data_IF_444917800772
#
_entry.id   IF_444917800772
#
_cell.length_a   1.000
_cell.length_b   1.000
_cell.length_c   1.000
_cell.angle_alpha   90.00
_cell.angle_beta   90.00
_cell.angle_gamma   90.00
#
_symmetry.space_group_name_H-M   'P 1'
#
loop_
_entity.id
_entity.type
_entity.pdbx_description
1 polymer ?
#
# COMPACT_ATOMS: atom_id res chain seq x y z
N UNK A 1 10.88 8.60 2.06
CA UNK A 1 10.24 9.63 2.39
C UNK A 1 10.71 9.43 4.47
N UNK A 2 9.90 11.08 4.87
CA UNK A 2 10.69 10.82 6.47
C UNK A 2 10.34 10.06 7.33
N UNK A 3 9.13 9.55 7.11
CA UNK A 3 9.14 7.95 8.16
C UNK A 3 9.60 6.99 7.91
N UNK A 4 10.16 6.53 6.86
CA UNK A 4 10.76 5.89 6.91
C UNK A 4 12.41 5.81 6.74
N UNK A 5 12.75 6.92 6.90
CA UNK A 5 14.25 7.02 7.56
C UNK A 5 14.15 7.22 8.99
N UNK A 6 13.13 7.92 9.57
CA UNK A 6 13.19 7.69 11.01
C UNK A 6 13.57 6.67 11.27
N UNK A 7 12.64 5.91 10.96
CA UNK A 7 11.98 4.36 11.33
C UNK A 7 13.94 3.41 11.28
N UNK A 8 13.97 3.58 9.96
CA UNK A 8 15.90 3.20 9.64
C UNK A 8 16.80 3.64 10.55
N UNK A 9 16.34 5.29 11.04
CA UNK A 9 17.80 5.47 12.42
C UNK A 9 17.92 5.04 12.96
N UNK A 10 16.13 4.16 13.83
CA UNK A 10 16.63 3.84 15.29
C UNK A 10 17.26 2.42 15.36
N UNK A 11 17.79 1.40 14.26
CA UNK A 11 18.15 0.59 13.87
C UNK A 11 19.54 0.71 13.93
N UNK A 12 20.17 1.69 13.97
CA UNK A 12 21.74 2.44 14.18
C UNK A 12 22.56 1.63 12.88
N UNK A 13 22.17 0.61 11.89
CA UNK A 13 22.60 0.36 10.87
C UNK A 13 22.88 1.45 9.92
N UNK A 14 23.93 1.31 8.86
CA UNK A 14 23.88 1.40 7.48
C UNK A 14 22.77 0.87 6.28
N UNK A 15 22.23 2.42 5.66
CA UNK A 15 20.96 2.01 5.13
C UNK A 15 20.90 2.76 3.74
N UNK A 16 20.41 2.29 2.64
CA UNK A 16 19.70 3.39 1.47
C UNK A 16 18.71 3.36 1.13
N UNK A 17 18.31 4.72 0.66
CA UNK A 17 17.58 5.52 0.42
C UNK A 17 17.19 5.42 -0.89
N UNK A 18 15.73 4.55 -1.44
CA UNK A 18 15.35 4.73 -2.84
C UNK A 18 14.16 5.06 -3.15
N UNK A 19 14.21 6.35 -3.71
CA UNK A 19 13.30 7.30 -4.34
C UNK A 19 11.94 6.23 -4.60
N UNK A 20 12.16 5.58 -5.40
CA UNK A 20 11.33 4.51 -6.28
C UNK A 20 10.31 3.67 -4.68
N UNK A 21 11.05 3.39 -3.88
CA UNK A 21 9.84 3.07 -2.45
C UNK A 21 9.25 4.42 -1.67
N UNK A 22 8.96 5.36 -2.69
CA UNK A 22 8.34 6.25 -1.79
C UNK A 22 6.56 6.00 -1.85
N UNK A 23 5.86 6.10 -1.53
CA UNK A 23 4.58 5.87 -1.47
C UNK A 23 3.85 6.23 -2.81
N UNK A 24 2.78 5.43 -2.73
CA UNK A 24 2.07 5.82 -4.24
C UNK A 24 1.38 7.37 -4.10
N UNK A 25 1.48 7.92 -5.04
CA UNK A 25 1.06 9.48 -5.14
C UNK A 25 -0.74 9.84 -5.34
N UNK A 26 -1.37 10.21 -4.26
CA UNK A 26 -2.46 10.59 -4.48
C UNK A 26 -2.78 11.75 -5.31
N UNK A 27 -1.94 12.66 -5.90
CA UNK A 27 -2.33 13.63 -6.65
C UNK A 27 -2.95 14.80 -5.47
N UNK A 28 -3.95 15.29 -6.37
CA UNK A 28 -5.44 15.70 -5.83
C UNK A 28 -5.67 15.50 -4.62
N UNK A 29 -5.51 14.30 -4.35
CA UNK A 29 -6.16 13.70 -3.06
C UNK A 29 -5.04 13.66 -2.05
N UNK A 30 -3.58 14.06 -2.30
CA UNK A 30 -2.39 14.21 -1.16
C UNK A 30 -3.22 14.46 -0.09
N UNK A 31 -2.82 14.46 0.88
CA UNK A 31 -3.41 14.54 2.74
C UNK A 31 -4.75 14.73 3.17
N UNK A 32 -5.50 13.90 2.11
CA UNK A 32 -6.81 14.44 2.34
C UNK A 32 -7.19 12.48 3.16
N UNK A 33 -8.50 13.01 4.04
CA UNK A 33 -9.17 11.91 4.56
C UNK A 33 -10.00 10.82 3.44
N UNK A 34 -10.76 10.42 3.81
CA UNK A 34 -11.32 9.47 2.92
C UNK A 34 -12.85 10.68 2.65
N UNK A 35 -13.33 11.04 4.27
CA UNK A 35 -14.39 11.63 3.64
C UNK A 35 -14.45 12.81 3.15
N UNK A 36 -13.10 13.63 3.24
CA UNK A 36 -12.35 14.80 2.27
C UNK A 36 -12.82 14.40 0.77
N UNK A 37 -11.87 12.79 0.31
CA UNK A 37 -12.07 12.78 -0.96
C UNK A 37 -13.64 12.57 -1.56
N UNK A 38 -14.79 11.54 0.06
CA UNK A 38 -15.58 11.20 -0.71
C UNK A 38 -16.90 12.72 -1.03
N UNK A 39 -16.10 13.83 0.02
CA UNK A 39 -16.98 14.97 -0.26
C UNK A 39 -16.46 16.06 -1.78
N UNK A 40 -14.94 16.22 -1.98
CA UNK A 40 -14.75 17.07 -2.87
C UNK A 40 -14.71 16.39 -4.18
N UNK A 41 -14.20 15.16 -4.15
CA UNK A 41 -13.79 13.97 -5.56
C UNK A 41 -14.65 12.61 -5.04
N UNK A 42 -16.42 12.66 -5.32
CA UNK A 42 -16.97 11.82 -5.32
C UNK A 42 -17.21 10.59 -6.48
N UNK A 43 -16.90 11.06 -7.72
CA UNK A 43 -16.72 10.45 -8.27
C UNK A 43 -15.84 9.89 -8.62
N UNK A 44 -14.52 10.17 -8.74
CA UNK A 44 -13.06 9.75 -8.86
C UNK A 44 -12.91 8.39 -7.81
N UNK A 45 -13.70 8.87 -6.13
CA UNK A 45 -13.56 8.21 -5.43
C UNK A 45 -14.69 6.95 -6.02
N UNK A 46 -15.24 6.54 -6.29
CA UNK A 46 -16.03 5.25 -6.51
C UNK A 46 -15.50 4.92 -8.16
N UNK A 47 -14.76 5.70 -9.16
CA UNK A 47 -14.50 5.36 -9.98
C UNK A 47 -12.75 3.95 -9.42
N UNK A 48 -12.29 4.59 -8.69
CA UNK A 48 -10.80 4.01 -7.90
C UNK A 48 -11.46 3.02 -7.05
N UNK A 49 -13.03 2.81 -6.42
CA UNK A 49 -13.20 1.45 -5.84
C UNK A 49 -14.05 0.43 -6.75
N UNK A 50 -14.11 0.97 -8.18
CA UNK A 50 -14.58 -0.02 -9.22
C UNK A 50 -13.04 -0.43 -9.44
N UNK A 51 -11.97 -0.02 -9.97
CA UNK A 51 -10.81 0.02 -10.53
C UNK A 51 -9.70 -0.11 -10.00
N UNK A 52 -9.45 -0.42 -8.57
CA UNK A 52 -8.62 0.39 -7.62
C UNK A 52 -6.64 -0.03 -8.10
N UNK A 53 -6.79 -0.75 -8.89
CA UNK A 53 -5.62 -1.24 -9.63
C UNK A 53 -5.17 0.03 -10.86
N UNK A 54 -6.30 0.08 -11.39
CA UNK A 54 -5.88 0.87 -12.92
C UNK A 54 -5.91 2.62 -12.40
N UNK A 55 -7.27 2.55 -11.82
CA UNK A 55 -7.85 4.08 -11.67
C UNK A 55 -6.39 4.69 -11.14
N UNK A 56 -6.54 6.09 -11.63
CA UNK A 56 -5.45 7.05 -11.36
C UNK A 56 -6.06 8.23 -10.46
N UNK A 57 -6.30 8.39 -9.44
CA UNK A 57 -6.45 10.16 -8.89
C UNK A 57 -5.75 11.36 -9.75
N UNK A 58 -6.86 12.60 -10.09
CA UNK A 58 -5.99 13.40 -10.96
C UNK A 58 -4.62 13.74 -10.51
N UNK A 59 -3.87 13.88 -11.15
CA UNK A 59 -2.58 13.99 -11.08
C UNK A 59 -1.65 12.56 -10.23
N UNK A 60 -2.20 12.07 -10.12
CA UNK A 60 -1.75 10.83 -8.64
C UNK A 60 -1.30 9.53 -9.77
N UNK A 61 -0.74 8.47 -9.06
CA UNK A 61 -0.82 7.68 -9.59
C UNK A 61 -1.28 6.17 -9.42
N UNK A 62 -1.67 5.21 -9.67
CA UNK A 62 -2.22 3.99 -9.99
C UNK A 62 -1.30 2.98 -9.60
N UNK A 63 -2.23 1.69 -8.85
CA UNK A 63 -1.22 0.55 -8.23
C UNK A 63 -0.70 0.02 -9.68
N UNK A 64 -1.29 -0.10 -11.01
CA UNK A 64 -0.70 -0.68 -12.35
C UNK A 64 1.20 0.58 -12.74
N UNK A 65 0.94 1.97 -12.23
CA UNK A 65 2.08 2.43 -12.15
C UNK A 65 3.32 2.61 -11.42
N UNK A 66 2.72 2.42 -9.83
CA UNK A 66 3.67 1.87 -9.08
C UNK A 66 4.30 0.39 -8.81
N UNK A 67 3.37 -0.79 -9.68
CA UNK A 67 3.96 -1.93 -10.09
C UNK A 67 5.36 -1.67 -10.92
N UNK A 68 5.43 -0.66 -12.13
CA UNK A 68 6.03 -0.41 -13.18
C UNK A 68 7.11 0.25 -12.25
N UNK A 69 7.22 1.18 -11.65
CA UNK A 69 8.01 2.09 -10.54
C UNK A 69 8.86 1.13 -9.87
N UNK A 70 8.26 0.18 -9.04
CA UNK A 70 8.97 -0.99 -8.95
C UNK A 70 9.68 -1.78 -9.35
N UNK A 71 9.60 -1.96 -10.69
CA UNK A 71 10.40 -3.29 -11.15
C UNK A 71 11.89 -3.19 -10.87
N UNK A 72 12.62 -1.99 -11.03
CA UNK A 72 13.83 -1.32 -10.52
C UNK A 72 14.29 -2.28 -9.02
N UNK A 73 12.80 -2.19 -8.31
CA UNK A 73 13.67 -2.61 -6.95
C UNK A 73 13.09 -4.04 -6.79
N UNK A 74 12.51 -4.43 -7.32
CA UNK A 74 12.04 -6.34 -7.57
C UNK A 74 13.29 -6.71 -7.96
N UNK A 75 14.05 -6.45 -8.95
CA UNK A 75 14.97 -6.73 -9.34
C UNK A 75 16.18 -6.44 -8.13
N UNK A 76 16.57 -5.76 -7.84
CA UNK A 76 17.76 -5.67 -6.52
C UNK A 76 17.04 -6.81 -5.63
N UNK A 77 16.00 -6.53 -4.86
CA UNK A 77 15.52 -7.47 -4.51
C UNK A 77 16.11 -8.92 -4.51
N UNK A 78 15.89 -9.44 -5.46
CA UNK A 78 16.32 -10.97 -6.29
C UNK A 78 17.74 -11.23 -6.36
N UNK A 79 18.49 -9.84 -6.05
CA UNK A 79 20.00 -10.36 -6.14
C UNK A 79 20.97 -10.11 -4.59
N UNK A 80 19.49 -9.58 -3.73
CA UNK A 80 20.19 -9.75 -2.70
C UNK A 80 19.74 -11.17 -1.36
N UNK A 81 20.64 -11.35 -0.59
CA UNK A 81 20.35 -12.44 0.11
C UNK A 81 19.48 -11.83 1.35
N UNK A 82 20.28 -11.30 2.51
CA UNK A 82 19.32 -11.18 3.73
C UNK A 82 18.82 -9.49 3.41
N UNK A 83 17.55 -8.81 3.30
CA UNK A 83 16.84 -7.66 3.13
C UNK A 83 15.99 -7.39 3.87
N UNK A 84 16.17 -5.67 4.94
CA UNK A 84 15.11 -5.39 5.13
C UNK A 84 14.59 -4.25 4.26
N UNK A 85 13.38 -4.20 4.13
CA UNK A 85 12.46 -3.00 3.15
C UNK A 85 11.69 -2.68 3.95
N UNK A 86 11.84 -1.36 4.87
CA UNK A 86 11.30 -0.21 5.50
C UNK A 86 10.08 0.90 4.36
N UNK A 87 9.39 0.76 4.31
CA UNK A 87 8.13 0.85 3.02
C UNK A 87 7.01 1.77 3.90
N UNK A 88 6.29 1.43 2.87
CA UNK A 88 4.70 2.10 3.01
C UNK A 88 3.58 0.93 2.41
N UNK A 89 2.07 1.18 3.08
CA UNK A 89 1.16 0.75 2.29
C UNK A 89 0.74 0.46 1.34
N UNK A 90 0.97 0.97 0.03
CA UNK A 90 0.80 0.74 -1.28
C UNK A 90 2.04 -0.42 -2.03
N UNK A 91 3.31 0.65 -1.66
CA UNK A 91 4.39 -0.22 -1.62
C UNK A 91 4.59 -1.79 -1.22
N UNK A 92 4.51 -1.30 0.14
CA UNK A 92 4.04 -2.81 0.42
C UNK A 92 2.99 -3.79 0.07
N UNK A 93 1.99 -3.83 -0.54
CA UNK A 93 1.13 -4.70 -1.32
C UNK A 93 2.21 -4.92 -2.35
N UNK A 94 2.36 -3.84 -3.42
CA UNK A 94 3.07 -4.71 -4.90
C UNK A 94 4.64 -5.33 -4.75
N UNK A 95 4.77 -5.26 -3.57
CA UNK A 95 6.43 -6.32 -3.16
C UNK A 95 5.76 -7.47 -2.76
N UNK A 96 4.69 -7.67 -1.99
CA UNK A 96 4.19 -8.66 -1.76
C UNK A 96 3.48 -9.80 -2.19
N UNK A 97 2.75 -8.78 -3.57
CA UNK A 97 1.79 -9.55 -4.43
C UNK A 97 3.04 -9.80 -5.88
N UNK A 98 4.13 -9.62 -5.67
CA UNK A 98 5.12 -10.26 -6.70
C UNK A 98 5.69 -11.47 -5.73
N UNK A 99 6.20 -11.24 -4.04
CA UNK A 99 6.38 -12.67 -3.81
C UNK A 99 5.78 -13.69 -3.89
N UNK A 100 4.49 -13.60 -3.65
CA UNK A 100 3.23 -14.68 -3.23
C UNK A 100 2.42 -14.67 -4.22
N UNK A 101 2.94 -14.41 -5.31
CA UNK A 101 2.15 -14.75 -6.69
C UNK A 101 0.39 -14.12 -6.96
N UNK A 102 0.43 -12.60 -6.26
CA UNK A 102 -1.09 -12.26 -5.94
C UNK A 102 -1.75 -11.56 -7.21
N UNK A 103 -2.43 -11.81 -7.70
CA UNK A 103 -3.55 -11.10 -9.33
C UNK A 103 -3.53 -9.64 -8.69
N UNK A 104 -3.57 -9.05 -9.97
CA UNK A 104 -3.44 -7.11 -10.12
C UNK A 104 -4.93 -6.96 -9.30
N UNK A 105 -5.97 -7.79 -9.17
CA UNK A 105 -7.23 -7.66 -8.07
C UNK A 105 -7.02 -7.30 -6.96
N UNK A 106 -6.06 -8.55 -6.55
CA UNK A 106 -6.28 -8.63 -4.75
C UNK A 106 -4.54 -7.61 -4.44
N UNK A 107 -3.79 -7.32 -5.15
CA UNK A 107 -3.25 -6.71 -5.13
C UNK A 107 -3.25 -5.14 -3.70
N UNK A 108 -3.99 -4.20 -4.66
CA UNK A 108 -4.29 -3.42 -3.91
C UNK A 108 -5.23 -3.97 -2.61
N UNK A 109 -5.24 -4.84 -2.18
CA UNK A 109 -6.50 -4.96 -1.13
C UNK A 109 -5.60 -6.18 0.24
N UNK A 110 -4.15 -6.03 -0.71
CA UNK A 110 -3.60 -7.58 0.57
C UNK A 110 -3.10 -6.22 2.17
N UNK A 111 -3.75 -7.33 2.99
CA UNK A 111 -3.37 -6.51 4.16
C UNK A 111 -1.93 -6.32 4.80
N UNK A 112 -1.50 -5.02 4.90
CA UNK A 112 -0.09 -4.38 5.82
C UNK A 112 -0.13 -3.82 6.79
N UNK A 113 -0.59 -4.11 7.99
CA UNK A 113 -0.73 -4.10 9.06
C UNK A 113 0.66 -2.80 9.55
N UNK A 114 0.24 -1.76 9.94
CA UNK A 114 1.46 -0.94 10.77
C UNK A 114 2.18 -2.14 11.94
N UNK A 115 3.12 -1.97 12.45
CA UNK A 115 4.05 -1.80 13.45
C UNK A 115 4.14 -3.78 13.57
N UNK A 116 3.93 -4.25 12.15
CA UNK A 116 4.16 -5.61 12.06
C UNK A 116 4.82 -6.00 11.09
N UNK A 117 6.06 -6.69 11.20
CA UNK A 117 6.99 -7.48 9.95
C UNK A 117 6.60 -8.55 9.07
N UNK A 118 6.55 -8.68 7.56
CA UNK A 118 6.31 -9.95 7.17
C UNK A 118 7.68 -10.14 6.66
N UNK A 119 8.02 -11.13 7.34
CA UNK A 119 9.06 -12.60 6.97
C UNK A 119 8.50 -13.35 5.79
N UNK A 120 9.43 -12.39 4.48
CA UNK A 120 9.42 -13.73 3.72
C UNK A 120 10.73 -14.80 3.41
N UNK A 121 10.31 -15.62 3.37
CA UNK A 121 10.95 -16.73 2.95
C UNK A 121 11.00 -17.69 1.74
N UNK A 122 11.35 -17.40 0.85
CA UNK A 122 11.47 -17.75 -0.69
C UNK A 122 11.80 -19.35 -0.33
N UNK A 123 10.94 -20.14 -1.06
CA UNK A 123 11.10 -21.35 -1.29
C UNK A 123 10.94 -22.08 -2.80
N UNK A 124 11.68 -23.44 -3.30
CA UNK A 124 11.39 -23.75 -4.50
C UNK A 124 9.96 -23.63 -5.17
N UNK A 125 8.89 -23.85 -5.02
CA UNK A 125 7.30 -23.69 -5.90
C UNK A 125 6.87 -22.10 -5.12
N UNK A 126 7.23 -21.20 -3.99
CA UNK A 126 6.49 -20.48 -3.80
C UNK A 126 7.08 -19.25 -2.46
N UNK A 127 6.33 -18.52 -1.66
CA UNK A 127 7.29 -17.93 -0.57
C UNK A 127 6.35 -18.11 0.91
N UNK A 128 7.17 -18.79 1.70
CA UNK A 128 6.44 -18.56 2.84
C UNK A 128 6.13 -17.19 3.60
N UNK A 129 5.37 -16.87 3.98
CA UNK A 129 5.30 -15.90 5.21
C UNK A 129 5.14 -15.65 6.37
N UNK A 130 5.84 -15.19 7.31
CA UNK A 130 5.68 -14.94 8.71
C UNK A 130 5.19 -13.23 9.43
N UNK A 131 3.79 -13.43 10.13
CA UNK A 131 3.15 -12.40 10.35
C UNK A 131 3.89 -11.75 11.85
N UNK A 132 5.25 -11.04 12.17
CA UNK A 132 5.55 -11.02 13.47
C UNK A 132 4.86 -9.29 14.12
N UNK A 133 3.91 -9.50 14.73
CA UNK A 133 3.16 -8.08 15.45
C UNK A 133 4.45 -7.63 16.10
N UNK A 134 4.88 -6.38 16.76
CA UNK A 134 5.95 -6.03 17.40
C UNK A 134 5.23 -5.17 18.82
N UNK A 135 4.81 -5.88 19.15
CA UNK A 135 3.80 -5.24 20.34
C UNK A 135 3.79 -3.60 20.52
N UNK A 136 3.57 -2.96 19.55
CA UNK A 136 3.18 -1.47 19.64
C UNK A 136 1.59 -1.19 18.50
N UNK A 137 0.81 -0.62 19.56
CA UNK A 137 -0.71 -0.65 19.03
C UNK A 137 -0.46 0.20 18.04
N UNK A 138 -1.16 0.58 16.85
CA UNK A 138 -1.37 1.24 15.92
C UNK A 138 -2.76 1.97 15.42
N UNK A 139 -3.21 2.98 14.93
CA UNK A 139 -4.17 2.43 13.60
C UNK A 139 -4.65 1.75 12.73
N UNK A 140 -5.75 1.30 12.45
CA UNK A 140 -5.57 0.44 11.20
C UNK A 140 -6.07 1.49 10.22
N UNK A 141 -5.29 1.37 8.69
CA UNK A 141 -5.14 2.13 7.79
C UNK A 141 -5.95 1.07 6.37
N UNK A 142 -6.35 0.47 6.47
CA UNK A 142 -7.42 -0.61 5.79
C UNK A 142 -8.45 -0.75 5.51
N UNK A 143 -8.87 0.06 4.42
CA UNK A 143 -10.03 -0.20 4.21
C UNK A 143 -10.52 -0.81 2.72
N UNK A 144 -11.05 -1.91 3.33
CA UNK A 144 -11.74 -2.72 2.45
C UNK A 144 -12.57 -1.99 1.29
N UNK A 145 -12.65 -2.82 0.32
CA UNK A 145 -13.38 -2.43 -1.01
C UNK A 145 -15.02 -2.25 -0.86
N UNK A 146 -15.62 -1.24 -0.55
CA UNK A 146 -17.00 -1.23 -0.19
C UNK A 146 -18.03 -1.86 -1.13
N UNK A 147 -18.91 -2.55 -0.76
CA UNK A 147 -20.47 -3.20 -1.51
C UNK A 147 -20.92 -2.36 -2.46
N UNK A 148 -21.02 -1.56 -2.37
CA UNK A 148 -21.67 -0.47 -3.41
C UNK A 148 -20.46 0.62 -4.17
N UNK A 149 -20.49 0.83 -5.17
CA UNK A 149 -19.09 1.03 -5.87
C UNK A 149 -19.49 2.13 -6.95
N UNK A 150 -20.72 2.41 -7.44
CA UNK A 150 -21.34 2.92 -7.95
C UNK A 150 -20.86 4.34 -7.90
N UNK A 151 -20.96 5.22 -8.69
CA UNK A 151 -20.58 7.00 -9.50
C UNK A 151 -22.41 7.96 -8.26
N UNK A 152 -22.88 7.03 -8.37
CA UNK A 152 -24.25 7.47 -7.45
C UNK A 152 -24.51 7.22 -6.26
N UNK A 153 -23.46 6.31 -5.43
CA UNK A 153 -23.85 5.63 -5.01
C UNK A 153 -23.57 7.04 -3.18
N UNK A 154 -24.39 6.79 -2.02
CA UNK A 154 -24.40 7.52 -0.82
C UNK A 154 -23.14 7.66 -0.27
N UNK A 155 -22.61 8.59 0.36
CA UNK A 155 -21.62 8.85 1.00
C UNK A 155 -21.47 7.57 2.28
N UNK A 156 -22.57 7.41 2.74
CA UNK A 156 -22.89 6.41 3.95
C UNK A 156 -22.19 4.97 3.29
N UNK A 157 -22.55 4.43 2.41
CA UNK A 157 -22.00 3.28 1.79
C UNK A 157 -21.03 3.75 1.02
N UNK A 158 -20.02 4.75 0.45
CA UNK A 158 -18.59 4.55 -0.11
C UNK A 158 -18.32 4.95 1.52
N UNK A 159 -18.40 5.24 2.34
CA UNK A 159 -17.38 5.42 3.78
C UNK A 159 -17.40 4.48 4.80
N UNK A 160 -18.89 3.43 4.60
CA UNK A 160 -19.13 2.44 5.50
C UNK A 160 -17.61 0.97 6.04
N UNK A 161 -16.98 1.04 4.77
CA UNK A 161 -15.22 0.53 5.00
C UNK A 161 -14.18 0.91 5.72
N UNK A 162 -14.27 2.64 5.86
CA UNK A 162 -13.57 3.20 5.94
C UNK A 162 -12.94 3.04 7.55
N UNK A 163 -11.59 2.73 8.15
CA UNK A 163 -11.06 2.33 9.37
C UNK A 163 -11.45 3.71 10.45
N UNK A 164 -11.67 3.42 11.68
CA UNK A 164 -11.45 4.91 12.84
C UNK A 164 -10.08 5.12 12.60
N UNK A 165 -10.54 6.51 12.60
CA UNK A 165 -8.93 7.68 13.27
C UNK A 165 -9.81 8.51 13.85
N UNK A 166 -8.70 9.31 14.14
CA UNK A 166 -8.60 10.08 15.52
C UNK A 166 -8.36 11.47 14.88
#
# INVERSE_FOLDING_TARGET
MKRTIQTAEALRVPYEQWKALNEIDAGVCEEMSYEEIQTHHPEEFALRDQDKYRYRYPKGESYEDLVQRLEPVIMELERQENVLVICHQAVMRCLLAYFLDKSAEELPYLKCPLHTVLKLTPVAYGCQVESIFLNVEAVNTHRERPQNVDVTREPEEALGTVPDHY
#
